data_IF_560527251803
#
_entry.id   IF_560527251803
#
_cell.length_a   1.000
_cell.length_b   1.000
_cell.length_c   1.000
_cell.angle_alpha   90.00
_cell.angle_beta   90.00
_cell.angle_gamma   90.00
#
_symmetry.space_group_name_H-M   'P 1'
#
loop_
_entity.id
_entity.type
_entity.pdbx_description
1 polymer ?
#
# COMPACT_ATOMS: atom_id res chain seq x y z
N UNK A 1 18.74 2.23 15.80
CA UNK A 1 17.97 3.13 14.59
C UNK A 1 16.95 1.76 14.82
N UNK A 2 16.10 2.35 14.26
CA UNK A 2 13.97 1.78 14.46
C UNK A 2 13.96 1.24 13.33
N UNK A 3 14.43 1.45 12.24
CA UNK A 3 14.43 0.60 10.55
C UNK A 3 15.09 -0.49 10.75
N UNK A 4 16.12 -1.28 11.57
CA UNK A 4 17.11 -2.03 11.82
C UNK A 4 16.44 -3.14 12.93
N UNK A 5 15.63 -2.63 13.81
CA UNK A 5 14.81 -3.57 14.97
C UNK A 5 14.27 -4.92 14.32
N UNK A 6 14.39 -5.84 14.27
CA UNK A 6 14.09 -7.35 14.15
C UNK A 6 12.23 -7.25 14.18
N UNK A 7 11.75 -6.86 15.21
CA UNK A 7 10.16 -6.35 15.43
C UNK A 7 9.48 -5.58 14.06
N UNK A 8 10.12 -4.01 13.90
CA UNK A 8 9.41 -3.99 12.50
C UNK A 8 9.90 -4.75 11.12
N UNK A 9 10.71 -5.50 11.46
CA UNK A 9 10.46 -6.36 10.34
C UNK A 9 9.83 -7.21 10.10
N UNK A 10 9.48 -7.94 10.93
CA UNK A 10 8.49 -9.18 11.46
C UNK A 10 7.14 -8.45 11.34
N UNK A 11 7.15 -7.42 11.84
CA UNK A 11 5.36 -6.69 11.67
C UNK A 11 5.53 -6.14 9.98
N UNK A 12 6.17 -5.50 9.83
CA UNK A 12 5.86 -5.28 8.45
C UNK A 12 6.07 -6.96 6.97
N UNK A 13 6.63 -7.60 7.22
CA UNK A 13 6.72 -8.75 6.34
C UNK A 13 5.61 -9.47 6.65
N UNK A 14 5.12 -9.81 7.94
CA UNK A 14 3.38 -9.89 8.50
C UNK A 14 2.45 -10.25 7.17
N UNK A 15 2.60 -8.77 6.67
CA UNK A 15 1.46 -8.25 5.95
C UNK A 15 1.31 -9.74 4.58
N UNK A 16 0.36 -10.51 4.12
CA UNK A 16 0.51 -11.21 3.47
C UNK A 16 0.23 -10.54 1.78
N UNK A 17 1.84 -10.69 1.10
CA UNK A 17 1.73 -10.40 -0.30
C UNK A 17 2.96 -9.11 -0.06
N UNK A 18 3.94 -8.86 1.25
CA UNK A 18 4.72 -8.22 1.51
C UNK A 18 5.80 -9.27 1.81
N UNK A 19 7.05 -9.51 0.73
CA UNK A 19 8.18 -9.63 0.90
C UNK A 19 9.26 -9.30 1.22
N UNK A 20 10.58 -9.83 1.88
CA UNK A 20 11.28 -9.54 2.40
C UNK A 20 12.09 -7.87 1.75
N UNK A 21 12.37 -8.28 0.60
CA UNK A 21 12.45 -6.66 -0.54
C UNK A 21 11.96 -5.81 -0.55
N UNK A 22 10.50 -6.04 -0.04
CA UNK A 22 9.68 -4.63 0.10
C UNK A 22 9.63 -4.21 1.27
N UNK A 23 10.24 -5.40 2.18
CA UNK A 23 9.78 -4.60 3.91
C UNK A 23 10.96 -3.90 3.71
N UNK A 24 11.86 -4.41 3.24
CA UNK A 24 13.25 -3.85 3.56
C UNK A 24 13.72 -2.42 2.82
N UNK A 25 13.19 -2.27 1.44
CA UNK A 25 12.48 -0.90 0.47
C UNK A 25 11.50 0.05 1.17
N UNK A 26 10.45 -0.73 2.26
CA UNK A 26 9.82 0.51 2.78
C UNK A 26 10.76 0.77 4.12
N UNK A 27 10.99 0.23 5.00
CA UNK A 27 11.72 0.71 6.06
C UNK A 27 12.80 1.83 5.62
N UNK A 28 13.13 1.17 4.92
CA UNK A 28 14.85 2.30 4.30
C UNK A 28 14.14 3.70 4.02
N UNK A 29 13.05 3.24 2.95
CA UNK A 29 12.15 4.74 2.33
C UNK A 29 11.28 5.65 3.03
N UNK A 30 10.98 5.09 3.82
CA UNK A 30 10.72 5.52 5.40
C UNK A 30 10.95 6.09 6.20
N UNK A 31 12.13 5.49 6.88
CA UNK A 31 13.13 5.85 7.29
C UNK A 31 12.99 5.42 9.10
N UNK A 32 12.29 4.27 8.99
CA UNK A 32 11.60 3.69 9.87
C UNK A 32 10.16 3.54 10.60
N UNK A 33 9.13 4.45 9.45
CA UNK A 33 8.30 5.42 9.39
C UNK A 33 8.38 6.32 10.26
N UNK A 34 9.63 7.31 10.75
CA UNK A 34 9.70 8.56 11.30
C UNK A 34 8.60 9.46 10.51
N UNK A 35 8.39 10.25 11.61
CA UNK A 35 7.58 11.39 11.18
C UNK A 35 6.25 10.68 9.39
N UNK A 36 5.74 9.91 9.91
CA UNK A 36 4.54 9.24 9.27
C UNK A 36 3.23 9.14 10.30
N UNK A 37 2.78 10.04 9.93
CA UNK A 37 1.08 10.14 10.75
C UNK A 37 0.42 9.20 10.72
N UNK A 38 0.04 9.03 9.06
CA UNK A 38 -1.41 8.40 9.00
C UNK A 38 -0.53 7.59 7.41
N UNK A 39 -1.50 6.42 7.40
CA UNK A 39 -1.45 5.66 6.00
C UNK A 39 -1.46 6.69 4.95
N UNK A 40 -1.93 7.66 4.80
CA UNK A 40 -2.73 8.50 3.59
C UNK A 40 -1.01 9.20 3.53
N UNK A 41 -0.13 9.81 4.47
CA UNK A 41 1.09 10.08 4.44
C UNK A 41 2.25 9.08 4.01
N UNK A 42 1.98 7.88 4.10
CA UNK A 42 2.55 6.58 3.91
C UNK A 42 2.65 6.40 2.63
N UNK A 43 1.35 6.41 1.51
CA UNK A 43 0.84 6.44 0.61
C UNK A 43 1.71 7.31 -0.21
N UNK A 44 1.13 8.57 -0.18
CA UNK A 44 2.38 10.15 -0.43
C UNK A 44 3.54 10.08 -0.67
N UNK A 45 4.07 9.53 0.47
CA UNK A 45 5.81 9.43 0.35
C UNK A 45 6.34 8.17 -0.36
N UNK A 46 5.82 7.00 -0.69
CA UNK A 46 6.12 6.29 -1.68
C UNK A 46 5.81 6.66 -3.20
N UNK A 47 4.59 7.66 -3.21
CA UNK A 47 4.96 8.09 -4.83
C UNK A 47 3.55 7.14 -5.46
N UNK A 48 2.72 6.51 -4.34
CA UNK A 48 1.31 5.97 -4.95
C UNK A 48 0.43 6.45 -4.93
N UNK A 49 0.13 7.78 -4.21
CA UNK A 49 -1.14 8.69 -4.12
C UNK A 49 -1.77 9.03 -5.65
N UNK A 50 -3.08 8.89 -5.80
CA UNK A 50 -3.80 9.34 -7.10
C UNK A 50 -3.44 11.04 -7.07
N UNK A 51 -3.25 11.64 -8.35
CA UNK A 51 -3.47 12.78 -8.43
C UNK A 51 -4.72 13.17 -9.02
N UNK A 52 -5.31 13.83 -8.91
CA UNK A 52 -6.60 14.28 -10.16
C UNK A 52 -5.88 15.61 -10.50
N UNK A 53 -5.70 15.35 -11.91
CA UNK A 53 -5.67 16.20 -12.73
C UNK A 53 -7.08 17.46 -13.32
N UNK A 54 -7.47 18.31 -12.50
CA UNK A 54 -8.46 18.88 -13.01
C UNK A 54 -7.51 20.08 -12.84
N UNK A 55 -7.38 21.03 -13.65
CA UNK A 55 -7.07 22.52 -13.51
C UNK A 55 -8.41 23.10 -14.81
N UNK A 56 -9.33 23.57 -13.91
CA UNK A 56 -10.69 24.81 -13.14
C UNK A 56 -11.11 23.86 -14.72
N UNK A 57 -12.72 24.41 -15.22
CA UNK A 57 -14.05 23.73 -14.85
C UNK A 57 -13.58 23.17 -16.53
N UNK A 58 -12.67 23.18 -17.51
CA UNK A 58 -13.22 22.78 -19.09
C UNK A 58 -11.77 21.17 -19.12
N UNK A 59 -11.15 20.93 -18.34
CA UNK A 59 -10.32 20.06 -18.59
C UNK A 59 -9.91 18.73 -17.13
N UNK A 60 -10.89 17.71 -17.50
CA UNK A 60 -11.01 16.82 -16.39
C UNK A 60 -9.54 15.74 -17.45
N UNK A 61 -8.56 15.56 -16.74
CA UNK A 61 -7.54 14.80 -16.67
C UNK A 61 -7.78 13.22 -16.64
N UNK A 62 -7.15 12.31 -16.90
CA UNK A 62 -7.25 10.98 -16.36
C UNK A 62 -6.37 11.51 -14.78
N UNK A 63 -6.91 10.70 -13.95
CA UNK A 63 -6.47 10.35 -12.38
C UNK A 63 -5.14 9.70 -12.35
N UNK A 64 -3.64 10.43 -12.21
CA UNK A 64 -2.63 9.61 -12.72
C UNK A 64 -1.80 9.70 -11.08
N UNK A 65 -0.96 8.90 -11.26
CA UNK A 65 0.02 8.60 -10.02
C UNK A 65 0.97 9.17 -9.73
N UNK A 66 1.28 10.07 -8.54
CA UNK A 66 2.02 10.98 -8.06
C UNK A 66 3.64 10.14 -8.20
N UNK A 67 4.72 10.95 -9.15
CA UNK A 67 5.74 10.14 -8.97
C UNK A 67 6.43 11.25 -7.85
N UNK A 68 6.32 11.48 -6.85
CA UNK A 68 7.29 11.66 -6.05
C UNK A 68 8.17 10.50 -5.13
N UNK A 69 7.98 9.93 -5.13
CA UNK A 69 9.07 8.30 -4.64
C UNK A 69 10.04 7.87 -6.15
N UNK A 70 10.83 7.16 -5.13
CA UNK A 70 11.38 6.37 -6.28
C UNK A 70 10.95 5.35 -6.99
N UNK A 71 10.87 4.95 -8.20
CA UNK A 71 10.49 4.43 -9.13
C UNK A 71 10.80 2.75 -9.09
N UNK A 72 11.56 2.51 -8.46
CA UNK A 72 11.91 1.19 -7.47
C UNK A 72 10.62 0.23 -6.50
N UNK A 73 10.49 1.95 -5.68
CA UNK A 73 9.44 0.87 -4.85
C UNK A 73 8.12 1.12 -5.22
N UNK A 74 7.93 1.48 -5.89
CA UNK A 74 6.49 1.44 -7.01
C UNK A 74 6.32 0.51 -7.53
N UNK A 75 7.84 0.05 -8.20
CA UNK A 75 7.94 -1.36 -9.15
C UNK A 75 7.51 -2.82 -8.09
N UNK A 76 7.92 -2.45 -7.01
CA UNK A 76 8.33 -3.47 -6.08
C UNK A 76 6.71 -3.55 -4.87
N UNK A 77 5.89 -2.64 -5.04
CA UNK A 77 4.51 -2.80 -4.62
C UNK A 77 4.08 -3.32 -5.82
N UNK A 78 4.30 -2.66 -7.03
CA UNK A 78 3.54 -3.94 -7.84
C UNK A 78 3.30 -5.14 -8.02
N UNK A 79 4.56 -5.95 -7.33
CA UNK A 79 4.55 -7.00 -7.52
C UNK A 79 4.31 -7.41 -6.17
N UNK A 80 4.24 -6.60 -5.10
CA UNK A 80 3.43 -7.19 -3.99
C UNK A 80 1.66 -7.63 -4.42
N UNK A 81 1.08 -6.19 -4.85
CA UNK A 81 -0.07 -6.27 -5.30
C UNK A 81 -0.44 -7.03 -6.07
N UNK A 82 0.31 -7.92 -7.24
CA UNK A 82 -0.28 -9.18 -7.95
C UNK A 82 -0.07 -10.42 -6.69
N UNK A 83 0.94 -10.34 -6.28
CA UNK A 83 0.90 -11.61 -4.95
C UNK A 83 -0.53 -11.39 -4.13
N UNK A 84 -0.41 -10.26 -3.46
CA UNK A 84 -1.62 -9.57 -2.41
C UNK A 84 -3.11 -10.32 -2.99
N UNK A 85 -3.35 -9.92 -4.48
CA UNK A 85 -4.55 -9.84 -4.82
C UNK A 85 -5.51 -11.58 -4.99
N UNK A 86 -4.07 -12.45 -4.79
CA UNK A 86 -4.15 -13.91 -4.78
C UNK A 86 -4.49 -14.59 -3.65
N UNK A 87 -3.39 -13.93 -2.75
CA UNK A 87 -3.32 -14.67 -1.41
C UNK A 87 -3.36 -13.82 -0.09
N UNK A 88 -4.04 -12.21 -0.13
CA UNK A 88 -4.86 -11.70 0.97
C UNK A 88 -5.98 -11.21 0.62
N UNK A 89 -6.89 -12.06 1.76
CA UNK A 89 -8.46 -11.79 1.33
C UNK A 89 -9.25 -10.29 1.28
N UNK A 90 -8.30 -9.45 1.68
CA UNK A 90 -8.98 -7.95 1.34
C UNK A 90 -8.57 -7.40 0.62
N UNK A 91 -7.32 -8.10 0.20
CA UNK A 91 -7.01 -7.36 -1.40
C UNK A 91 -7.33 -8.16 -2.27
N UNK A 92 -7.85 -9.29 -2.52
CA UNK A 92 -8.64 -10.00 -3.71
C UNK A 92 -9.65 -9.83 -3.70
N UNK A 93 -10.59 -9.41 -2.83
CA UNK A 93 -11.79 -8.91 -2.82
C UNK A 93 -12.14 -7.46 -2.97
N UNK A 94 -10.64 -6.41 -2.97
CA UNK A 94 -11.16 -4.99 -3.57
C UNK A 94 -10.65 -4.93 -4.70
N UNK A 95 -9.63 -6.23 -5.34
CA UNK A 95 -9.14 -6.47 -6.76
C UNK A 95 -10.58 -6.66 -7.58
N UNK A 96 -10.94 -7.86 -7.07
CA UNK A 96 -12.33 -8.65 -7.47
C UNK A 96 -13.48 -7.54 -7.87
N UNK A 97 -13.68 -6.61 -6.83
CA UNK A 97 -14.78 -5.59 -6.78
C UNK A 97 -14.53 -4.77 -7.75
N UNK A 98 -13.48 -4.02 -8.01
CA UNK A 98 -13.41 -3.13 -9.19
C UNK A 98 -13.33 -3.47 -10.12
N UNK A 99 -12.67 -4.72 -10.28
CA UNK A 99 -12.28 -5.04 -11.78
C UNK A 99 -14.30 -5.11 -12.05
N UNK A 100 -15.23 -6.10 -11.17
CA UNK A 100 -16.63 -6.21 -11.75
C UNK A 100 -16.97 -5.02 -11.64
N UNK A 101 -16.75 -3.58 -11.66
CA UNK A 101 -16.95 -2.58 -11.48
C UNK A 101 -16.70 -1.97 -13.01
N UNK A 102 -15.96 -2.80 -13.64
CA UNK A 102 -15.57 -1.97 -14.92
C UNK A 102 -14.18 -1.22 -14.81
N UNK A 103 -13.49 -1.37 -13.66
CA UNK A 103 -12.34 -0.47 -13.58
C UNK A 103 -11.24 -1.64 -13.91
N UNK A 104 -10.23 -0.67 -14.65
CA UNK A 104 -8.81 -1.50 -15.28
C UNK A 104 -8.36 -2.25 -14.49
N UNK A 105 -7.67 -2.82 -14.89
CA UNK A 105 -6.90 -4.09 -14.15
C UNK A 105 -5.43 -3.23 -13.40
N UNK A 106 -5.18 -2.10 -14.36
CA UNK A 106 -3.72 -1.67 -13.56
C UNK A 106 -4.60 -0.83 -12.50
N UNK A 107 -5.64 -0.09 -12.50
CA UNK A 107 -6.33 1.04 -11.38
C UNK A 107 -6.69 -0.08 -10.30
N UNK A 108 -7.08 -1.49 -10.17
CA UNK A 108 -7.14 -2.38 -9.11
C UNK A 108 -6.29 -2.57 -8.66
N UNK A 109 -5.06 -3.20 -9.38
CA UNK A 109 -3.56 -2.69 -8.72
C UNK A 109 -3.33 -1.97 -8.14
N UNK A 110 -3.51 -0.97 -8.08
CA UNK A 110 -2.89 0.64 -7.25
C UNK A 110 -3.72 0.67 -6.43
N UNK A 111 -5.24 0.07 -6.12
CA UNK A 111 -5.80 0.19 -5.54
C UNK A 111 -5.61 -0.74 -4.11
N UNK A 112 -4.97 -1.87 -4.61
CA UNK A 112 -4.69 -2.97 -4.06
C UNK A 112 -3.13 -2.62 -3.33
N UNK A 113 -2.04 -1.65 -4.13
CA UNK A 113 -0.97 -1.18 -3.11
C UNK A 113 -1.51 -0.36 -2.30
N UNK A 114 -2.12 0.64 -2.55
CA UNK A 114 -2.28 1.52 -1.42
C UNK A 114 -3.06 0.54 -0.04
N UNK A 115 -3.97 -0.29 -0.36
CA UNK A 115 -4.50 -1.30 1.04
C UNK A 115 -3.58 -1.94 1.31
N UNK A 116 -2.50 -2.41 0.57
CA UNK A 116 -1.43 -2.94 1.28
C UNK A 116 -0.44 -2.27 2.08
N UNK A 117 -0.60 -1.18 1.51
CA UNK A 117 0.17 -0.31 2.85
C UNK A 117 -0.67 0.41 3.88
N UNK A 118 -1.84 0.35 3.33
CA UNK A 118 -2.71 0.97 4.70
C UNK A 118 -2.70 -0.18 5.97
N UNK A 119 -2.80 -1.35 5.30
CA UNK A 119 -2.34 -2.78 6.63
C UNK A 119 -1.12 -2.37 7.20
N UNK A 120 0.29 -2.54 5.64
CA UNK A 120 1.38 -2.12 6.95
C UNK A 120 1.15 -1.39 8.16
N UNK A 121 0.81 -0.01 7.23
CA UNK A 121 0.90 0.96 8.74
C UNK A 121 0.25 0.52 10.10
N UNK A 122 -1.14 -0.22 9.97
CA UNK A 122 -1.92 -0.66 10.49
C UNK A 122 -1.21 -1.19 11.48
N UNK A 123 -0.54 -2.63 11.10
CA UNK A 123 0.36 -3.25 12.23
C UNK A 123 1.31 -2.37 12.60
N UNK A 124 1.80 -1.76 12.17
CA UNK A 124 3.54 -0.83 12.26
C UNK A 124 2.56 -0.19 13.92
N UNK A 125 1.89 0.45 13.46
CA UNK A 125 0.78 1.59 14.87
C UNK A 125 0.05 0.81 15.84
N UNK A 126 -0.10 -0.67 15.48
CA UNK A 126 -0.62 -1.48 16.39
C UNK A 126 0.38 -2.26 17.43
N UNK A 127 1.56 -2.50 16.83
CA UNK A 127 2.22 -3.41 17.29
C UNK A 127 2.33 -4.73 17.21
N UNK A 128 1.31 -5.31 16.52
CA UNK A 128 0.36 -6.13 16.16
C UNK A 128 0.79 -7.08 14.69
N UNK A 129 1.48 -8.28 14.85
CA UNK A 129 1.16 -8.76 13.17
C UNK A 129 -0.31 -9.02 12.65
N UNK A 130 0.15 -9.27 11.33
CA UNK A 130 -0.93 -8.99 10.43
C UNK A 130 -1.92 -10.52 10.71
N UNK A 131 -3.07 -10.17 10.89
CA UNK A 131 -3.82 -11.40 10.95
C UNK A 131 -4.79 -10.88 9.59
N UNK A 132 -4.86 -12.46 8.39
CA UNK A 132 -5.48 -12.36 7.19
C UNK A 132 -6.60 -12.93 7.44
N UNK A 133 -7.40 -13.02 8.88
CA UNK A 133 -8.88 -13.82 8.97
C UNK A 133 -9.23 -12.52 9.89
N UNK A 134 -8.83 -11.72 10.06
CA UNK A 134 -9.00 -10.25 10.77
C UNK A 134 -10.75 -9.41 9.98
N UNK A 135 -11.53 -9.92 10.48
CA UNK A 135 -12.62 -9.14 10.30
C UNK A 135 -13.05 -7.84 10.86
N UNK A 136 -12.94 -6.65 10.41
CA UNK A 136 -13.20 -5.55 11.25
C UNK A 136 -14.85 -5.61 11.72
N UNK A 137 -15.30 -6.07 12.88
CA UNK A 137 -16.12 -6.08 13.22
C UNK A 137 -16.73 -4.99 13.15
N UNK A 138 -17.60 -4.22 12.09
CA UNK A 138 -18.51 -2.99 12.11
C UNK A 138 -19.30 -3.30 12.90
N UNK A 139 -19.11 -2.27 13.55
CA UNK A 139 -20.38 -2.53 14.74
C UNK A 139 -20.96 -1.09 14.26
#
# INVERSE_FOLDING_TARGET
>A
MLFRSPELVELVSSVVGIGKRATTEIIIHTNGFENIDNYRQLISFLGLAPIENTSGTSIKGRTKICKQGGGKVRSIMYMCAMNAMKNNPACKELYDRLVAKGKHKIVALIAVCNKLLKQVFAVVQSKVAFDKNYTKNVA
#
